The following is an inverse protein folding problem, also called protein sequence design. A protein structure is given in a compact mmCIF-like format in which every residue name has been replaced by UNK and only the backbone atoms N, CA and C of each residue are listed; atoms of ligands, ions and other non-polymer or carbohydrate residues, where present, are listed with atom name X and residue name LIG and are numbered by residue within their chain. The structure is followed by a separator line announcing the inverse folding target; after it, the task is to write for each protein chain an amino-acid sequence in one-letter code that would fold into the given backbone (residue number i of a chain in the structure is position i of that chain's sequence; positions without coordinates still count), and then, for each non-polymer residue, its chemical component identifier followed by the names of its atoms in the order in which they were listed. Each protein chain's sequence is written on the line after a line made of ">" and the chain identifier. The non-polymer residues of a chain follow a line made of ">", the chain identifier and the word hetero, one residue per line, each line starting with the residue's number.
data_IF_418529511057
#
_entry.id   IF_418529511057
#
_cell.length_a   1.000
_cell.length_b   1.000
_cell.length_c   1.000
_cell.angle_alpha   90.00
_cell.angle_beta   90.00
_cell.angle_gamma   90.00
#
_symmetry.space_group_name_H-M   'P 1'
#
loop_
_entity.id
_entity.type
_entity.pdbx_description
1 polymer ?
#
# COMPACT_ATOMS: atom_id res chain seq x y z
N UNK A 1 -37.93 10.82 -0.88
CA UNK A 1 -36.80 10.70 -2.42
C UNK A 1 -36.39 12.16 -2.93
N UNK A 2 -37.14 13.06 -2.88
CA UNK A 2 -36.20 14.17 -3.39
C UNK A 2 -35.10 15.12 -2.26
N UNK A 3 -35.43 14.82 -1.10
CA UNK A 3 -34.29 15.58 -0.22
C UNK A 3 -32.60 14.95 -0.76
N UNK A 4 -32.91 12.88 -0.87
CA UNK A 4 -31.84 12.65 -1.22
C UNK A 4 -31.38 12.76 -2.44
N UNK A 5 -32.30 12.90 -3.34
CA UNK A 5 -31.86 13.38 -5.08
C UNK A 5 -30.87 14.75 -4.95
N UNK A 6 -31.51 15.46 -4.17
CA UNK A 6 -30.71 16.89 -3.87
C UNK A 6 -29.31 16.76 -3.37
N UNK A 7 -29.57 15.77 -2.92
CA UNK A 7 -27.87 15.80 -1.97
C UNK A 7 -27.14 14.86 -3.20
N UNK A 8 -27.13 13.67 -3.69
CA UNK A 8 -26.94 13.06 -4.66
C UNK A 8 -26.19 14.69 -5.95
N UNK A 9 -27.08 15.16 -6.22
CA UNK A 9 -26.31 16.58 -7.35
C UNK A 9 -25.50 17.27 -6.46
N UNK A 10 -25.18 16.81 -5.52
CA UNK A 10 -24.32 18.15 -4.52
C UNK A 10 -23.19 17.21 -4.32
N UNK A 11 -23.21 16.13 -4.56
CA UNK A 11 -22.35 14.93 -4.08
C UNK A 11 -21.45 14.95 -5.52
N UNK A 12 -22.01 15.32 -6.51
CA UNK A 12 -21.35 15.12 -7.58
C UNK A 12 -20.91 16.80 -8.41
N UNK A 13 -21.16 17.57 -7.78
CA UNK A 13 -20.57 19.21 -7.71
C UNK A 13 -19.66 19.15 -7.02
N UNK A 14 -19.42 18.12 -6.11
CA UNK A 14 -18.73 18.66 -4.78
C UNK A 14 -16.78 18.46 -5.17
N UNK A 15 -16.50 19.25 -5.47
CA UNK A 15 -14.60 18.78 -5.63
C UNK A 15 -13.70 18.42 -4.09
N UNK A 16 -14.36 18.81 -3.17
CA UNK A 16 -14.07 17.88 -1.84
C UNK A 16 -14.18 16.96 -1.20
N UNK A 17 -13.14 15.70 -1.17
CA UNK A 17 -13.76 14.70 -0.15
C UNK A 17 -14.06 14.56 1.08
N UNK A 18 -13.52 15.64 1.57
CA UNK A 18 -14.46 15.95 3.13
C UNK A 18 -16.06 16.11 2.90
N UNK A 19 -16.41 16.79 2.05
CA UNK A 19 -17.35 17.31 1.97
C UNK A 19 -18.42 16.12 0.93
N UNK A 20 -18.17 15.82 -0.11
CA UNK A 20 -18.55 14.29 -0.26
C UNK A 20 -18.33 13.07 0.69
N UNK A 21 -17.73 12.90 1.60
CA UNK A 21 -17.92 12.20 2.63
C UNK A 21 -19.41 12.41 3.59
N UNK A 22 -19.31 14.05 3.94
CA UNK A 22 -20.24 14.64 5.01
C UNK A 22 -21.73 14.38 4.50
N UNK A 23 -21.23 14.38 3.09
CA UNK A 23 -23.10 14.60 2.42
C UNK A 23 -23.42 13.09 2.20
N UNK A 24 -22.83 12.21 1.45
CA UNK A 24 -22.64 10.98 1.92
C UNK A 24 -23.25 10.48 3.41
N UNK A 25 -22.79 10.77 4.39
CA UNK A 25 -23.17 10.14 5.68
C UNK A 25 -24.66 11.03 5.70
N UNK A 26 -25.16 12.21 5.39
CA UNK A 26 -26.40 12.80 5.40
C UNK A 26 -27.02 12.40 4.54
N UNK A 27 -26.81 11.11 3.12
CA UNK A 27 -27.34 10.81 2.29
C UNK A 27 -27.90 9.14 3.24
N UNK A 28 -26.87 8.56 3.72
CA UNK A 28 -27.66 7.43 4.29
C UNK A 28 -28.35 7.32 5.37
N UNK A 29 -27.94 8.52 6.51
CA UNK A 29 -28.98 9.08 7.36
C UNK A 29 -30.68 9.06 7.19
N UNK A 30 -31.35 9.74 6.06
CA UNK A 30 -31.61 10.08 5.26
C UNK A 30 -32.58 8.75 4.90
N UNK A 31 -31.92 7.51 3.72
CA UNK A 31 -32.19 6.24 3.23
C UNK A 31 -31.96 5.53 4.74
N UNK A 32 -31.95 5.37 5.77
CA UNK A 32 -31.52 4.43 6.78
C UNK A 32 -30.19 3.41 6.42
N UNK A 33 -29.69 3.61 5.47
CA UNK A 33 -28.58 2.98 5.28
C UNK A 33 -27.10 2.92 5.80
N UNK A 34 -27.43 3.26 7.08
CA UNK A 34 -25.83 3.59 7.96
C UNK A 34 -25.49 2.19 8.95
N UNK A 35 -24.56 1.27 8.63
CA UNK A 35 -24.19 0.29 9.05
C UNK A 35 -22.78 0.80 10.30
N UNK A 36 -22.98 0.42 11.33
CA UNK A 36 -22.40 0.39 12.25
C UNK A 36 -21.39 -0.71 12.50
N UNK A 37 -19.90 -1.11 12.73
CA UNK A 37 -19.03 -2.24 13.09
C UNK A 37 -18.75 -1.57 14.45
N UNK A 38 -18.58 -2.56 15.40
CA UNK A 38 -18.42 -1.92 16.97
C UNK A 38 -17.13 -3.42 16.94
N UNK A 39 -16.23 -2.84 17.13
CA UNK A 39 -14.75 -3.55 16.51
C UNK A 39 -14.44 -3.85 18.79
N UNK A 40 -14.01 -5.08 18.95
CA UNK A 40 -13.80 -5.66 20.32
C UNK A 40 -12.36 -5.82 20.21
N UNK A 41 -11.40 -6.14 20.91
CA UNK A 41 -10.43 -6.69 21.11
C UNK A 41 -10.46 -6.83 23.07
N UNK A 42 -9.40 -7.72 23.55
CA UNK A 42 -8.63 -7.55 24.72
C UNK A 42 -7.97 -6.95 25.22
N UNK A 43 -7.33 -5.96 24.73
CA UNK A 43 -6.45 -4.70 25.00
C UNK A 43 -6.78 -4.07 24.08
N UNK A 44 -6.60 -2.50 24.36
CA UNK A 44 -6.40 -1.02 23.92
C UNK A 44 -5.62 -1.55 22.21
N UNK A 45 -4.33 -1.79 22.53
CA UNK A 45 -3.69 -2.08 21.22
C UNK A 45 -3.97 -2.79 20.26
N UNK A 46 -4.71 -4.17 20.52
CA UNK A 46 -4.99 -5.16 19.85
C UNK A 46 -6.50 -4.90 19.25
N UNK A 47 -7.17 -4.08 19.92
CA UNK A 47 -7.98 -3.21 19.49
C UNK A 47 -7.99 -2.13 18.55
N UNK A 48 -7.02 -1.37 18.56
CA UNK A 48 -6.55 -0.36 17.22
C UNK A 48 -6.09 -0.93 15.95
N UNK A 49 -5.64 -1.81 16.48
CA UNK A 49 -4.92 -2.68 15.05
C UNK A 49 -6.05 -3.49 13.76
N UNK A 50 -6.85 -4.53 14.75
CA UNK A 50 -8.15 -4.81 14.55
C UNK A 50 -8.98 -4.25 13.88
N UNK A 51 -9.23 -2.14 14.33
CA UNK A 51 -10.02 -1.42 13.72
C UNK A 51 -9.86 -1.05 12.79
N UNK A 52 -8.01 -1.17 12.65
CA UNK A 52 -7.28 -0.43 11.84
C UNK A 52 -7.55 -1.42 10.05
N UNK A 53 -7.67 -2.80 10.79
CA UNK A 53 -7.41 -3.70 9.61
C UNK A 53 -9.08 -4.15 8.98
N UNK A 54 -10.01 -3.56 9.95
CA UNK A 54 -11.64 -2.93 9.67
C UNK A 54 -11.79 -2.18 8.42
N UNK A 55 -11.07 -0.92 8.22
CA UNK A 55 -11.32 0.12 8.16
C UNK A 55 -10.54 0.26 6.43
N UNK A 56 -9.05 -0.68 6.72
CA UNK A 56 -8.72 -1.25 5.27
C UNK A 56 -9.24 -2.24 4.40
N UNK A 57 -9.70 -2.62 5.16
CA UNK A 57 -11.08 -3.98 4.08
C UNK A 57 -12.11 -3.13 3.78
N UNK A 58 -13.32 -2.44 4.74
CA UNK A 58 -13.85 -1.50 3.96
C UNK A 58 -13.63 -0.43 2.64
N UNK A 59 -12.02 -0.07 2.94
CA UNK A 59 -11.69 0.71 1.76
C UNK A 59 -11.81 0.22 0.63
N UNK A 60 -11.18 -1.20 1.15
CA UNK A 60 -10.46 -2.27 -0.26
C UNK A 60 -11.85 -2.20 -1.00
N UNK A 61 -13.15 -2.81 -0.03
CA UNK A 61 -13.91 -3.23 -0.66
C UNK A 61 -14.42 -2.53 -1.41
N UNK A 62 -14.25 -0.88 -0.94
CA UNK A 62 -14.74 0.39 -2.00
C UNK A 62 -14.10 0.02 -3.24
N UNK A 63 -12.81 0.41 -3.39
CA UNK A 63 -12.15 0.28 -4.60
C UNK A 63 -12.30 -1.18 -5.28
N UNK A 64 -12.93 -2.09 -5.00
CA UNK A 64 -13.06 -3.44 -5.82
C UNK A 64 -14.65 -3.00 -6.27
N UNK A 65 -15.34 -2.21 -5.43
CA UNK A 65 -16.77 -2.29 -6.43
C UNK A 65 -16.30 -0.88 -7.39
N UNK A 66 -15.64 0.06 -7.29
CA UNK A 66 -15.75 0.86 -8.49
C UNK A 66 -14.87 0.28 -9.29
N UNK A 67 -13.83 -0.20 -9.43
CA UNK A 67 -12.83 -0.91 -10.69
C UNK A 67 -12.65 -2.16 -10.57
N UNK A 68 -13.70 -3.25 -10.10
CA UNK A 68 -13.11 -4.41 -10.07
C UNK A 68 -12.05 -5.08 -9.68
N UNK A 69 -12.14 -6.63 -9.59
CA UNK A 69 -10.95 -7.00 -8.74
C UNK A 69 -9.92 -7.98 -9.71
N UNK A 70 -8.33 -8.39 -9.81
CA UNK A 70 -7.56 -8.95 -10.46
C UNK A 70 -7.30 -9.84 -9.11
N UNK A 71 -6.34 -11.14 -10.10
CA UNK A 71 -5.74 -11.96 -9.37
C UNK A 71 -4.11 -11.06 -8.83
N UNK A 72 -4.64 -11.92 -6.97
CA UNK A 72 -3.71 -11.02 -5.64
C UNK A 72 -2.39 -11.60 -6.34
N UNK A 73 -2.06 -11.06 -5.17
CA UNK A 73 -0.10 -11.73 -4.65
C UNK A 73 0.89 -11.66 -5.63
N UNK A 74 0.80 -10.01 -6.36
CA UNK A 74 1.72 -9.88 -8.07
C UNK A 74 1.28 -10.39 -8.91
N UNK A 75 0.33 -11.03 -8.95
CA UNK A 75 0.17 -11.99 -10.43
C UNK A 75 -0.64 -11.57 -11.27
N UNK A 76 -1.31 -10.35 -11.25
CA UNK A 76 -1.76 -9.16 -11.89
C UNK A 76 -0.72 -8.25 -12.69
N UNK A 77 0.11 -7.90 -12.05
CA UNK A 77 1.18 -7.21 -12.01
C UNK A 77 1.75 -8.32 -13.57
N UNK A 78 2.38 -9.06 -13.06
CA UNK A 78 3.53 -10.59 -13.63
C UNK A 78 2.61 -10.14 -15.33
N UNK A 79 0.72 -10.17 -15.43
CA UNK A 79 0.47 -10.55 -16.26
C UNK A 79 0.68 -9.19 -17.55
N UNK A 80 0.32 -8.33 -16.65
CA UNK A 80 0.80 -7.08 -17.03
C UNK A 80 1.86 -6.50 -17.71
N UNK A 81 2.86 -7.13 -17.13
CA UNK A 81 4.19 -6.78 -17.85
C UNK A 81 4.51 -7.90 -19.28
N UNK A 82 3.77 -8.57 -19.89
CA UNK A 82 3.49 -9.15 -20.98
C UNK A 82 2.96 -8.08 -22.32
N UNK A 83 2.58 -6.91 -21.89
CA UNK A 83 2.30 -5.84 -22.89
C UNK A 83 3.35 -5.21 -22.76
N UNK A 84 4.46 -5.05 -22.25
CA UNK A 84 5.64 -4.13 -22.17
C UNK A 84 6.81 -5.27 -22.99
N UNK A 85 6.64 -6.02 -23.44
CA UNK A 85 7.66 -6.62 -24.46
C UNK A 85 7.13 -6.58 -26.12
N UNK A 86 6.17 -5.80 -26.14
CA UNK A 86 5.81 -5.14 -27.47
C UNK A 86 6.41 -3.89 -27.80
N UNK A 87 6.58 -3.36 -26.67
CA UNK A 87 6.61 -1.45 -26.57
C UNK A 87 8.11 -1.55 -26.92
N UNK A 88 8.43 -0.19 -27.12
CA UNK A 88 10.18 -0.03 -27.83
C UNK A 88 9.58 1.63 -27.79
N UNK A 89 10.95 1.99 -27.07
CA UNK A 89 11.40 3.59 -26.77
C UNK A 89 12.10 3.67 -28.43
N UNK A 90 11.81 5.31 -28.34
CA UNK A 90 12.35 5.83 -29.41
C UNK A 90 13.82 5.91 -29.58
N UNK A 91 14.59 5.74 -28.51
CA UNK A 91 16.06 5.37 -28.36
C UNK A 91 16.29 4.57 -26.82
N UNK A 92 17.68 4.24 -26.76
CA UNK A 92 17.90 3.30 -26.28
C UNK A 92 17.81 3.47 -24.86
N UNK A 93 18.16 4.87 -23.96
CA UNK A 93 17.48 5.00 -23.01
C UNK A 93 16.20 4.86 -22.65
N UNK A 94 15.16 4.79 -23.41
CA UNK A 94 13.60 4.80 -23.40
C UNK A 94 13.51 3.34 -23.06
N UNK A 95 13.90 2.40 -23.96
CA UNK A 95 14.63 1.12 -23.99
C UNK A 95 14.78 0.11 -22.93
N UNK A 96 15.97 1.19 -21.80
CA UNK A 96 16.75 0.90 -21.02
C UNK A 96 15.20 1.16 -19.64
N UNK A 97 14.62 2.36 -19.39
CA UNK A 97 13.76 2.62 -18.75
C UNK A 97 12.17 1.41 -18.69
N UNK A 98 11.77 1.02 -19.72
CA UNK A 98 11.17 -0.31 -20.04
C UNK A 98 11.30 -1.43 -19.61
N UNK A 99 12.44 -1.51 -19.70
CA UNK A 99 13.09 -2.96 -18.90
C UNK A 99 13.30 -2.91 -17.18
N UNK A 100 13.65 -1.42 -16.51
CA UNK A 100 13.65 -1.19 -15.07
C UNK A 100 12.22 -1.26 -14.74
N UNK A 101 10.83 -1.01 -15.68
CA UNK A 101 9.67 -1.27 -15.25
C UNK A 101 8.94 -2.69 -14.95
N UNK A 102 9.66 -3.00 -16.39
CA UNK A 102 9.33 -4.95 -16.45
C UNK A 102 10.14 -5.73 -15.14
N UNK A 103 10.87 -5.05 -14.97
CA UNK A 103 11.27 -5.49 -13.50
C UNK A 103 10.95 -5.65 -12.29
N UNK A 104 10.66 -4.02 -11.98
CA UNK A 104 10.03 -3.83 -10.64
C UNK A 104 8.25 -4.39 -10.78
N UNK A 105 7.82 -4.80 -11.76
CA UNK A 105 6.69 -5.90 -11.98
C UNK A 105 6.38 -6.69 -11.11
N UNK A 106 7.25 -7.51 -10.91
CA UNK A 106 8.16 -8.59 -10.50
C UNK A 106 8.05 -8.94 -8.78
N UNK A 107 8.74 -7.32 -8.36
CA UNK A 107 9.15 -7.29 -6.89
C UNK A 107 7.95 -7.53 -6.00
N UNK A 108 7.11 -7.23 -6.22
CA UNK A 108 5.39 -7.52 -5.33
C UNK A 108 5.71 -9.23 -4.89
N UNK A 109 5.38 -9.95 -6.19
CA UNK A 109 5.27 -11.44 -6.36
C UNK A 109 6.60 -11.62 -5.49
N UNK A 110 8.18 -11.33 -5.58
CA UNK A 110 9.12 -11.76 -5.03
C UNK A 110 9.25 -11.16 -3.59
N UNK A 111 9.13 -10.22 -3.04
CA UNK A 111 9.07 -10.02 -1.90
C UNK A 111 7.73 -10.89 -1.00
N UNK A 112 6.49 -11.25 -1.50
CA UNK A 112 5.65 -12.20 -0.77
C UNK A 112 6.25 -13.51 -0.57
N UNK A 113 6.71 -14.03 -1.54
CA UNK A 113 7.27 -15.34 -1.40
C UNK A 113 8.77 -15.04 -0.43
N UNK A 114 9.54 -14.27 -0.73
CA UNK A 114 10.34 -14.31 0.58
C UNK A 114 10.18 -13.60 1.81
N UNK A 115 8.84 -12.97 1.86
CA UNK A 115 8.51 -13.34 3.28
C UNK A 115 7.78 -14.36 4.10
N UNK A 116 7.12 -15.35 2.73
CA UNK A 116 6.85 -16.90 3.38
C UNK A 116 8.06 -17.89 3.46
N UNK A 117 9.09 -17.52 3.18
CA UNK A 117 10.25 -18.26 3.30
C UNK A 117 11.03 -19.26 1.78
N UNK A 118 9.84 -18.80 0.67
CA UNK A 118 10.07 -19.83 -0.21
C UNK A 118 10.89 -18.92 -1.02
N UNK A 119 11.17 -20.07 -2.48
CA UNK A 119 12.09 -19.23 -3.25
C UNK A 119 11.55 -18.24 -4.78
N UNK A 120 12.04 -17.00 -4.32
CA UNK A 120 11.28 -15.83 -5.00
C UNK A 120 11.08 -16.07 -6.93
N UNK A 121 12.65 -16.93 -7.33
CA UNK A 121 12.98 -17.15 -8.67
C UNK A 121 12.31 -18.31 -8.63
N UNK A 122 12.38 -19.12 -8.28
CA UNK A 122 11.34 -20.62 -8.49
C UNK A 122 9.91 -20.17 -8.88
N UNK A 123 9.26 -19.74 -7.88
CA UNK A 123 8.01 -19.58 -8.33
C UNK A 123 7.71 -18.23 -8.98
N UNK A 124 8.44 -17.25 -9.61
CA UNK A 124 8.21 -16.35 -10.44
C UNK A 124 7.62 -16.79 -11.61
N UNK A 125 8.94 -17.73 -11.83
CA UNK A 125 8.95 -18.70 -13.39
C UNK A 125 8.10 -19.78 -13.31
N UNK A 126 7.36 -20.11 -12.43
CA UNK A 126 6.13 -20.87 -12.40
C UNK A 126 5.04 -20.18 -12.77
N UNK A 127 4.92 -18.59 -11.86
CA UNK A 127 3.98 -18.28 -11.85
C UNK A 127 4.15 -17.35 -13.92
N UNK A 128 5.17 -17.20 -14.26
CA UNK A 128 5.46 -16.83 -15.55
C UNK A 128 4.98 -17.67 -16.36
N UNK A 129 5.38 -19.03 -16.67
CA UNK A 129 4.66 -20.18 -17.37
C UNK A 129 3.13 -20.34 -17.38
N UNK A 130 2.87 -19.98 -16.53
CA UNK A 130 1.75 -20.16 -16.27
C UNK A 130 -0.02 -19.14 -17.22
N UNK A 131 -0.92 -18.95 -17.64
CA UNK A 131 -1.45 -18.29 -17.84
C UNK A 131 -3.07 -17.75 -17.21
N UNK A 132 -3.56 -16.47 -17.37
CA UNK A 132 -4.88 -16.09 -16.57
C UNK A 132 -4.32 -15.98 -15.25
N UNK A 133 -5.33 -16.68 -14.37
CA UNK A 133 -5.51 -16.59 -13.19
C UNK A 133 -4.43 -17.51 -12.44
N UNK A 134 -3.78 -18.09 -12.85
CA UNK A 134 -2.35 -19.31 -12.20
C UNK A 134 -1.71 -18.10 -11.33
N UNK A 135 -1.42 -18.35 -10.13
CA UNK A 135 -0.60 -18.06 -9.22
C UNK A 135 0.13 -18.93 -8.38
N UNK A 136 0.93 -18.69 -6.92
CA UNK A 136 1.24 -18.93 -5.95
C UNK A 136 0.56 -18.38 -4.68
N UNK A 137 -0.09 -19.09 -4.10
CA UNK A 137 -0.75 -19.28 -2.24
C UNK A 137 0.56 -19.25 -1.23
N UNK A 138 0.72 -17.87 -1.14
CA UNK A 138 1.96 -18.26 -0.44
C UNK A 138 1.58 -17.86 1.29
N UNK A 139 0.24 -18.34 1.55
CA UNK A 139 -0.48 -18.98 2.70
C UNK A 139 -0.25 -20.41 2.98
N UNK A 140 -0.55 -20.63 2.06
CA UNK A 140 -0.45 -23.03 1.78
C UNK A 140 0.61 -22.88 1.02
N UNK A 141 1.56 -22.70 0.38
CA UNK A 141 2.73 -23.16 -0.54
C UNK A 141 2.12 -24.00 -1.72
N UNK A 142 1.02 -23.51 -2.03
CA UNK A 142 0.52 -23.85 -3.72
C UNK A 142 0.43 -23.29 -4.48
N UNK A 143 -0.02 -23.65 -5.84
CA UNK A 143 0.06 -23.23 -7.35
C UNK A 143 -1.18 -23.17 -7.40
N UNK A 144 -2.05 -22.31 -7.96
CA UNK A 144 -3.75 -22.78 -8.41
C UNK A 144 -4.36 -21.28 -9.30
N UNK A 145 -5.60 -21.48 -9.52
CA UNK A 145 -6.59 -19.76 -9.79
C UNK A 145 -6.71 -19.01 -8.56
N UNK A 146 -5.82 -18.18 -8.64
CA UNK A 146 -5.52 -17.31 -7.58
C UNK A 146 -7.42 -16.33 -7.25
N UNK A 147 -8.43 -16.28 -8.55
CA UNK A 147 -9.42 -15.95 -7.76
C UNK A 147 -10.35 -17.27 -7.22
N UNK A 148 -10.00 -18.10 -7.55
CA UNK A 148 -11.32 -19.57 -6.75
C UNK A 148 -10.10 -19.46 -5.78
N UNK A 149 -8.86 -19.55 -5.21
CA UNK A 149 -8.64 -19.15 -4.07
C UNK A 149 -9.07 -18.11 -3.14
N UNK A 150 -9.69 -17.23 -3.62
CA UNK A 150 -10.30 -16.32 -3.24
C UNK A 150 -9.37 -15.43 -2.94
N UNK A 151 -7.73 -14.86 -3.25
CA UNK A 151 -6.71 -14.19 -3.22
C UNK A 151 -6.84 -13.22 -4.40
N UNK A 152 -7.35 -12.00 -3.87
CA UNK A 152 -8.48 -10.67 -4.84
C UNK A 152 -7.53 -9.31 -4.34
N UNK A 153 -7.38 -8.79 -5.53
CA UNK A 153 -6.69 -7.31 -4.97
C UNK A 153 -7.53 -6.51 -6.17
N UNK A 154 -8.41 -5.25 -5.51
CA UNK A 154 -8.94 -4.99 -6.16
C UNK A 154 -7.98 -3.44 -7.18
N UNK A 155 -8.33 -4.09 -8.26
CA UNK A 155 -8.14 -3.57 -9.62
C UNK A 155 -7.28 -1.96 -9.24
N UNK A 156 -8.64 -0.90 -8.65
CA UNK A 156 -7.71 0.44 -8.35
C UNK A 156 -6.60 0.34 -7.81
N UNK A 157 -6.11 -0.53 -6.73
CA UNK A 157 -5.04 -0.54 -5.84
C UNK A 157 -4.25 -0.76 -6.39
N UNK A 158 -4.48 -1.81 -7.07
CA UNK A 158 -3.53 -2.34 -8.01
C UNK A 158 -2.20 -1.29 -8.90
N UNK A 159 -3.21 -0.93 -9.72
CA UNK A 159 -3.19 0.70 -10.45
C UNK A 159 -2.56 1.70 -9.89
N UNK A 160 -2.89 2.15 -8.92
CA UNK A 160 -2.88 3.50 -8.24
C UNK A 160 -1.49 3.03 -7.81
N UNK A 161 -0.79 1.82 -7.00
CA UNK A 161 0.25 1.54 -6.36
C UNK A 161 1.17 1.28 -7.54
N UNK A 162 1.22 1.12 -8.76
CA UNK A 162 2.13 1.29 -9.84
C UNK A 162 2.27 2.47 -10.30
N UNK A 163 1.10 3.68 -10.63
CA UNK A 163 1.00 4.58 -11.15
C UNK A 163 2.19 5.69 -9.53
N UNK A 164 1.72 5.69 -8.70
CA UNK A 164 1.86 6.36 -7.77
C UNK A 164 4.18 6.20 -7.67
N UNK A 165 4.40 4.78 -7.56
CA UNK A 165 5.57 4.82 -7.40
C UNK A 165 6.36 5.12 -8.68
N UNK A 166 5.86 4.61 -10.11
CA UNK A 166 6.40 5.07 -11.55
C UNK A 166 6.60 6.76 -11.57
N UNK A 167 5.80 7.34 -10.33
CA UNK A 167 5.05 8.93 -10.44
C UNK A 167 6.99 9.33 -9.45
N UNK A 168 6.97 8.73 -8.24
CA UNK A 168 8.05 9.21 -7.81
C UNK A 168 9.15 8.61 -8.06
N UNK A 169 9.51 7.70 -8.57
CA UNK A 169 10.88 6.55 -9.04
C UNK A 169 11.12 7.64 -10.50
N UNK A 170 10.04 8.51 -11.17
CA UNK A 170 10.58 9.65 -12.55
C UNK A 170 11.07 10.42 -11.77
N UNK A 171 10.70 11.10 -10.95
CA UNK A 171 11.00 12.57 -10.26
C UNK A 171 12.52 12.17 -9.51
N UNK A 172 12.96 11.00 -8.95
CA UNK A 172 14.03 10.80 -8.10
C UNK A 172 14.93 10.41 -9.05
N UNK A 173 14.80 9.93 -10.31
CA UNK A 173 15.83 9.57 -11.58
C UNK A 173 16.11 10.47 -12.24
N UNK A 174 15.57 11.81 -11.96
CA UNK A 174 16.08 12.80 -12.59
C UNK A 174 16.53 14.21 -11.71
N UNK A 175 16.29 13.80 -10.56
CA UNK A 175 16.89 15.17 -9.77
C UNK A 175 17.83 14.87 -9.45
N UNK A 176 19.29 15.99 -10.03
CA UNK A 176 20.65 15.77 -9.93
C UNK A 176 21.05 16.76 -8.53
N UNK A 177 19.63 17.29 -7.62
CA UNK A 177 20.64 18.27 -6.67
C UNK A 177 19.53 18.17 -5.70
N UNK A 178 19.63 18.14 -4.33
CA UNK A 178 19.11 18.08 -3.50
C UNK A 178 19.79 19.24 -2.01
N UNK A 179 18.52 20.45 -2.19
CA UNK A 179 19.03 20.89 -0.98
C UNK A 179 18.16 20.45 0.44
N UNK A 180 19.30 20.63 1.38
CA UNK A 180 18.56 19.96 2.93
C UNK A 180 19.41 21.03 3.90
N UNK A 181 18.48 21.29 5.17
CA UNK A 181 19.06 21.86 6.53
C UNK A 181 20.09 21.15 6.58
N UNK A 182 21.57 21.76 7.37
CA UNK A 182 22.82 21.16 7.86
C UNK A 182 21.91 20.19 8.60
N UNK A 183 22.68 19.07 9.31
CA UNK A 183 22.31 18.22 10.34
C UNK A 183 22.85 19.13 11.66
N UNK A 184 21.58 18.93 12.23
CA UNK A 184 22.27 19.79 13.82
C UNK A 184 22.44 19.24 14.92
N UNK A 185 24.30 19.59 15.24
CA UNK A 185 24.45 18.97 16.16
C UNK A 185 23.92 19.00 17.35
N UNK A 186 23.83 17.66 18.11
CA UNK A 186 22.71 17.66 19.20
C UNK A 186 24.14 19.04 20.15
N UNK A 187 23.17 19.94 21.07
CA UNK A 187 24.17 21.05 21.57
C UNK A 187 23.61 19.82 22.61
N UNK A 188 25.25 19.13 23.33
CA UNK A 188 25.59 19.04 24.51
C UNK A 188 24.45 19.43 25.84
N UNK A 189 23.70 18.94 26.49
CA UNK A 189 22.68 19.20 27.45
C UNK A 189 23.22 20.42 28.62
N UNK A 190 23.27 20.99 28.31
CA UNK A 190 23.87 22.08 29.38
C UNK A 190 24.39 21.49 30.49
N UNK A 191 25.36 21.07 30.98
CA UNK A 191 25.84 20.67 32.33
C UNK A 191 24.71 20.85 33.53
N UNK A 192 24.24 20.25 33.92
CA UNK A 192 23.30 20.83 35.32
C UNK A 192 24.74 21.06 36.31
N UNK A 193 24.53 22.19 37.04
CA UNK A 193 25.89 22.81 37.34
C UNK A 193 25.70 21.67 38.88
N UNK A 194 27.10 21.02 39.18
CA UNK A 194 27.13 19.82 40.07
C UNK A 194 26.21 19.73 41.60
N UNK A 195 25.11 19.69 41.91
CA UNK A 195 24.64 19.50 42.99
C UNK A 195 25.10 18.74 43.93
N UNK A 196 25.95 18.47 44.46
CA UNK A 196 26.47 19.13 46.03
C UNK A 196 26.67 16.96 46.23
N UNK A 197 28.21 17.15 47.30
CA UNK A 197 28.54 16.47 47.61
C UNK A 197 27.78 15.29 48.22
N UNK A 198 27.94 13.99 48.69
CA UNK A 198 28.09 13.25 49.29
C UNK A 198 28.85 11.83 49.46
N UNK A 199 29.90 11.52 49.63
CA UNK A 199 30.96 10.35 49.74
C UNK A 199 31.79 10.24 50.06
N UNK A 200 32.22 10.65 51.48
CA UNK A 200 33.46 10.15 51.95
C UNK A 200 33.55 8.55 52.12
N UNK A 201 34.18 7.98 52.40
CA UNK A 201 35.02 7.02 53.18
C UNK A 201 35.41 5.74 53.04
N UNK A 202 36.93 5.50 52.60
CA UNK A 202 37.59 4.49 52.67
C UNK A 202 38.70 4.33 51.27
N UNK A 203 39.80 3.80 51.60
CA UNK A 203 40.75 3.72 52.06
C UNK A 203 42.02 3.04 52.09
N UNK A 204 43.44 3.83 52.23
CA UNK A 204 44.37 3.57 53.24
C UNK A 204 45.38 2.62 52.35
N UNK A 205 46.75 3.11 52.56
CA UNK A 205 48.24 2.94 52.38
C UNK A 205 48.45 3.55 50.99
#
# INVERSE_FOLDING_TARGET
>A
TGRVDQINAEIEESSSDYDKEKLQERVAKLSGGVAVIKVGAATEVEMKEKKARVEDALHSTRAAVEEGVVAGGGVALIRASVALDKLKGDNHDQDVGIKILHRALEEPLRQIVSNAGGDASVVLNAVVAGEGNYGYNAATDEYGDMIEAGILDPTKVTRYALQNAASVSGLLLTTEAMVADAPQDDAAAPAMPDMGGMGGMGGMM
#
